data_IF_582804673157
#
_entry.id   IF_582804673157
#
_cell.length_a   1.000
_cell.length_b   1.000
_cell.length_c   1.000
_cell.angle_alpha   90.00
_cell.angle_beta   90.00
_cell.angle_gamma   90.00
#
_symmetry.space_group_name_H-M   'P 1'
#
loop_
_entity.id
_entity.type
_entity.pdbx_description
1 polymer ?
#
# COMPACT_ATOMS: atom_id res chain seq x y z
N UNK A 1 -3.19 -20.63 -8.73
CA UNK A 1 -3.84 -19.43 -7.72
C UNK A 1 -3.89 -20.44 -6.65
N UNK A 2 -2.83 -20.50 -5.18
CA UNK A 2 -3.61 -21.42 -3.84
C UNK A 2 -4.62 -20.78 -3.53
N UNK A 3 -5.96 -20.92 -2.78
CA UNK A 3 -7.09 -20.19 -2.12
C UNK A 3 -5.66 -19.51 -0.60
N UNK A 4 -6.51 -18.11 -0.84
CA UNK A 4 -6.32 -17.58 1.07
C UNK A 4 -6.79 -18.91 1.74
N UNK A 5 -6.15 -18.46 3.05
CA UNK A 5 -6.29 -18.98 4.16
C UNK A 5 -7.25 -18.07 5.10
N UNK A 6 -8.75 -18.28 5.02
CA UNK A 6 -9.40 -17.81 5.95
C UNK A 6 -9.20 -17.80 7.66
N UNK A 7 -8.88 -19.11 8.17
CA UNK A 7 -8.74 -19.83 9.17
C UNK A 7 -7.50 -18.60 9.93
N UNK A 8 -6.51 -18.23 9.47
CA UNK A 8 -5.27 -17.61 10.47
C UNK A 8 -5.26 -16.11 9.85
N UNK A 9 -6.00 -15.39 10.90
CA UNK A 9 -5.89 -13.70 10.56
C UNK A 9 -4.04 -13.14 10.36
N UNK A 10 -3.29 -13.68 10.56
CA UNK A 10 -1.94 -13.30 9.99
C UNK A 10 -1.89 -13.51 8.53
N UNK A 11 -2.41 -14.10 8.07
CA UNK A 11 -2.46 -14.70 6.20
C UNK A 11 -2.88 -13.23 6.02
N UNK A 12 -3.82 -12.87 6.16
CA UNK A 12 -4.61 -11.53 5.58
C UNK A 12 -3.06 -10.38 5.86
N UNK A 13 -2.46 -9.69 6.77
CA UNK A 13 -1.42 -8.97 7.21
C UNK A 13 -0.24 -9.58 5.90
N UNK A 14 -0.02 -10.56 5.58
CA UNK A 14 1.27 -11.56 4.61
C UNK A 14 0.12 -10.78 3.23
N UNK A 15 -0.59 -11.19 3.11
CA UNK A 15 -1.41 -11.19 1.80
C UNK A 15 -1.10 -9.63 1.01
N UNK A 16 -0.89 -8.38 1.87
CA UNK A 16 -0.58 -7.03 1.61
C UNK A 16 1.03 -6.87 1.74
N UNK A 17 1.81 -7.44 1.36
CA UNK A 17 3.22 -7.05 1.37
C UNK A 17 3.34 -5.65 1.25
N UNK A 18 2.81 -5.01 0.47
CA UNK A 18 3.29 -3.55 0.34
C UNK A 18 3.33 -3.06 1.63
N UNK A 19 1.24 -3.04 2.19
CA UNK A 19 1.37 -2.41 3.50
C UNK A 19 2.09 -2.69 4.96
N UNK A 20 2.18 -3.88 5.01
CA UNK A 20 3.05 -4.51 5.88
C UNK A 20 4.43 -4.09 6.03
N UNK A 21 5.30 -4.05 4.60
CA UNK A 21 6.45 -3.72 4.96
C UNK A 21 6.88 -2.35 4.63
N UNK A 22 5.94 -1.30 4.56
CA UNK A 22 5.76 -0.21 4.47
C UNK A 22 6.15 0.39 5.81
N UNK A 23 6.88 1.56 6.44
CA UNK A 23 7.54 1.75 7.61
C UNK A 23 6.42 2.38 8.30
N UNK A 24 6.03 3.47 6.75
CA UNK A 24 5.23 4.13 7.49
C UNK A 24 3.18 3.33 7.55
N UNK A 25 3.28 2.38 7.02
CA UNK A 25 1.94 1.80 6.55
C UNK A 25 0.65 2.65 5.98
N UNK A 26 1.71 3.00 5.10
CA UNK A 26 0.90 3.65 4.07
C UNK A 26 0.00 2.28 3.56
N UNK A 27 -2.15 2.99 3.22
CA UNK A 27 -2.53 2.54 2.42
C UNK A 27 -2.13 1.93 0.94
N UNK A 28 -1.29 1.26 0.81
CA UNK A 28 -0.78 1.54 -0.99
C UNK A 28 -1.52 0.47 -1.90
N UNK A 29 -2.16 -0.34 -1.00
CA UNK A 29 -3.41 -1.04 -2.92
C UNK A 29 -4.29 -0.07 -2.89
N UNK A 30 -4.73 0.68 -1.39
CA UNK A 30 -6.14 1.44 -1.94
C UNK A 30 -5.72 2.46 -2.80
N UNK A 31 -4.66 3.52 -2.61
CA UNK A 31 -4.52 4.40 -3.40
C UNK A 31 -3.80 4.30 -5.04
N UNK A 32 -2.87 2.92 -5.00
CA UNK A 32 -3.01 2.31 -6.66
C UNK A 32 -4.66 1.66 -7.13
N UNK A 33 -5.69 1.83 -6.41
CA UNK A 33 -6.99 1.01 -6.96
C UNK A 33 -7.42 2.52 -7.03
N UNK A 34 -7.14 3.96 -6.63
CA UNK A 34 -7.52 4.89 -6.57
C UNK A 34 -7.19 5.77 -8.13
N UNK A 35 -6.05 5.62 -8.57
CA UNK A 35 -5.29 5.84 -9.83
C UNK A 35 -5.71 4.91 -10.75
N UNK A 36 -5.54 3.64 -10.61
CA UNK A 36 -6.60 3.00 -11.48
C UNK A 36 -7.90 2.99 -12.00
N UNK A 37 -8.43 3.43 -11.32
CA UNK A 37 -10.02 4.19 -11.37
C UNK A 37 -10.11 5.66 -11.78
N UNK A 38 -8.89 6.42 -11.72
CA UNK A 38 -8.51 7.53 -12.57
C UNK A 38 -8.95 8.60 -11.35
N UNK A 39 -8.70 8.44 -10.29
CA UNK A 39 -9.14 9.51 -9.11
C UNK A 39 -7.66 9.99 -8.56
N UNK A 40 -7.21 10.60 -8.87
CA UNK A 40 -5.61 10.89 -9.07
C UNK A 40 -5.73 12.07 -7.34
N UNK A 41 -7.09 12.44 -6.79
CA UNK A 41 -6.81 13.26 -5.69
C UNK A 41 -7.49 12.39 -4.75
N UNK A 42 -8.16 11.58 -5.15
CA UNK A 42 -8.54 11.06 -3.57
C UNK A 42 -7.04 9.45 -3.83
N UNK A 43 -6.42 9.66 -4.58
CA UNK A 43 -5.23 8.36 -3.85
C UNK A 43 -4.22 9.31 -3.48
N UNK A 44 -3.81 10.57 -3.72
CA UNK A 44 -3.02 11.66 -3.32
C UNK A 44 -3.37 11.75 -1.63
N UNK A 45 -4.71 12.30 -1.23
CA UNK A 45 -5.43 11.68 0.31
C UNK A 45 -5.24 10.92 0.85
N UNK A 46 -5.18 9.52 0.09
CA UNK A 46 -5.09 8.17 1.07
C UNK A 46 -3.96 8.15 0.99
N UNK A 47 -2.67 8.55 0.36
CA UNK A 47 -1.20 8.31 0.45
C UNK A 47 -0.61 9.28 1.61
N UNK A 48 -1.16 10.60 1.73
CA UNK A 48 -1.45 12.01 2.71
C UNK A 48 -1.52 11.38 4.33
N UNK A 49 -2.51 10.53 4.39
CA UNK A 49 -3.07 10.46 5.38
C UNK A 49 -1.62 9.30 6.35
N UNK A 50 -1.05 8.88 5.76
CA UNK A 50 0.49 7.92 6.45
C UNK A 50 1.39 8.22 6.07
N UNK A 51 1.88 9.51 5.00
CA UNK A 51 2.75 10.14 4.65
C UNK A 51 2.65 11.14 4.46
N UNK A 52 3.65 11.80 5.01
CA UNK A 52 3.47 13.88 5.42
C UNK A 52 3.91 13.79 3.50
N UNK A 53 5.19 13.53 3.05
CA UNK A 53 5.58 13.45 1.89
C UNK A 53 5.52 12.57 0.76
N UNK A 54 4.32 12.43 0.20
CA UNK A 54 3.88 11.65 -1.24
C UNK A 54 5.01 11.44 -1.74
N UNK A 55 5.18 13.09 -2.65
CA UNK A 55 5.99 13.08 -3.67
C UNK A 55 7.41 12.75 -3.11
N UNK A 56 7.82 12.95 -2.60
CA UNK A 56 9.59 12.64 -1.88
C UNK A 56 9.56 11.12 -1.79
N UNK A 57 8.68 10.27 -1.09
CA UNK A 57 9.05 9.34 -0.85
C UNK A 57 8.27 8.36 -1.77
N UNK A 58 7.07 8.84 -3.12
CA UNK A 58 7.31 7.70 -4.54
C UNK A 58 8.59 7.89 -5.10
N UNK A 59 9.96 8.64 -4.95
CA UNK A 59 10.91 8.80 -5.43
C UNK A 59 12.18 8.13 -4.79
N UNK A 60 12.13 8.23 -3.36
CA UNK A 60 13.08 7.61 -3.15
C UNK A 60 12.56 6.61 -2.13
N UNK A 61 12.11 5.79 -2.19
CA UNK A 61 11.26 4.72 -1.36
C UNK A 61 12.23 3.98 -1.83
N UNK A 62 12.77 3.09 -0.92
CA UNK A 62 13.55 1.63 -1.25
C UNK A 62 12.62 0.91 -1.56
N UNK A 63 11.60 0.85 -1.57
CA UNK A 63 10.44 -0.19 -1.92
C UNK A 63 10.82 -1.92 -1.50
N UNK A 64 10.90 -1.93 -0.13
CA UNK A 64 11.02 -2.87 0.39
C UNK A 64 10.08 -3.87 0.55
N UNK A 65 8.99 -3.99 -0.18
CA UNK A 65 7.59 -4.43 -0.62
C UNK A 65 7.97 -5.29 -2.13
N UNK A 66 8.81 -4.48 -2.69
CA UNK A 66 8.94 -5.09 -4.32
C UNK A 66 10.47 -5.85 -3.90
N UNK A 67 10.07 -7.58 -4.66
CA UNK A 67 11.67 -8.40 -5.18
C UNK A 67 12.58 -7.75 -5.77
#
# INVERSE_FOLDING_TARGET
MKPTNTNNPDYFHKVVDCQWACPAHTPVPTYIRQIAQGDYTGAYLTNRESNVFPGVLGRVCDRPCEP
#
